data_IF_736534643658
#
_entry.id   IF_736534643658
#
_cell.length_a   1.000
_cell.length_b   1.000
_cell.length_c   1.000
_cell.angle_alpha   90.00
_cell.angle_beta   90.00
_cell.angle_gamma   90.00
#
_symmetry.space_group_name_H-M   'P 1'
#
loop_
_entity.id
_entity.type
_entity.pdbx_description
1 polymer ?
#
# COMPACT_ATOMS: atom_id res chain seq x y z
N UNK A 1 -5.04 0.18 -1.45
CA UNK A 1 -3.82 0.84 -1.50
C UNK A 1 -3.39 0.07 0.19
N UNK A 2 -2.62 -0.54 0.10
CA UNK A 2 -1.94 -1.20 1.34
C UNK A 2 -0.40 -0.84 1.24
N UNK A 3 0.32 -0.11 0.38
CA UNK A 3 1.69 -0.09 0.00
C UNK A 3 2.14 0.49 0.89
N UNK A 4 1.59 2.19 1.09
CA UNK A 4 2.20 3.62 1.89
C UNK A 4 2.28 3.53 3.39
N UNK A 5 2.42 1.92 4.01
CA UNK A 5 2.13 1.82 5.17
C UNK A 5 3.67 2.54 5.93
N UNK A 6 4.78 2.24 5.18
CA UNK A 6 5.89 2.87 5.54
C UNK A 6 5.74 4.48 6.12
N UNK A 7 5.59 5.42 5.26
CA UNK A 7 5.47 6.32 5.48
C UNK A 7 4.24 7.12 6.05
N UNK A 8 3.20 6.71 5.51
CA UNK A 8 1.76 7.22 6.38
C UNK A 8 1.39 6.36 7.32
N UNK A 9 1.88 5.17 7.57
CA UNK A 9 1.10 4.17 8.80
C UNK A 9 0.22 3.58 8.54
N UNK A 10 -0.80 2.92 9.14
CA UNK A 10 -2.18 2.28 8.81
C UNK A 10 -3.09 2.96 8.65
N UNK A 11 -4.04 2.72 8.08
CA UNK A 11 -5.70 3.54 8.11
C UNK A 11 -5.96 3.68 9.53
N UNK A 12 -5.80 2.62 10.47
CA UNK A 12 -6.41 2.90 11.99
C UNK A 12 -5.66 4.10 12.24
N UNK A 13 -4.78 4.96 12.10
CA UNK A 13 -4.22 6.43 12.52
C UNK A 13 -5.00 7.15 12.25
N UNK A 14 -5.85 7.08 10.78
CA UNK A 14 -6.85 8.47 10.21
C UNK A 14 -8.18 8.20 10.49
N UNK A 15 -8.09 6.41 11.28
CA UNK A 15 -9.98 6.62 11.86
C UNK A 15 -10.48 7.47 13.01
N UNK A 16 -11.00 8.31 13.10
CA UNK A 16 -11.25 8.91 14.13
C UNK A 16 -12.80 8.63 14.84
N UNK A 17 -13.42 8.17 14.15
CA UNK A 17 -14.64 7.06 14.60
C UNK A 17 -15.60 6.20 13.59
N UNK A 18 -16.50 5.97 14.34
CA UNK A 18 -17.18 4.96 13.71
C UNK A 18 -19.07 4.43 14.12
N UNK A 19 -19.34 4.45 13.29
CA UNK A 19 -21.06 3.91 13.75
C UNK A 19 -21.26 2.88 13.16
N UNK A 20 -21.20 1.85 14.10
CA UNK A 20 -21.12 0.16 13.60
C UNK A 20 -22.25 -0.34 14.14
N UNK A 21 -23.07 -1.02 13.64
CA UNK A 21 -23.98 -2.60 13.70
C UNK A 21 -23.51 -3.59 14.66
N UNK A 22 -23.81 -3.34 15.71
CA UNK A 22 -23.47 -4.84 16.97
C UNK A 22 -24.28 -6.29 16.27
N UNK A 23 -23.57 -6.78 17.44
CA UNK A 23 -24.58 -8.38 16.99
C UNK A 23 -25.68 -8.14 17.48
N UNK A 24 -26.30 -7.28 18.75
CA UNK A 24 -27.91 -7.24 19.12
C UNK A 24 -28.42 -6.11 18.32
N UNK A 25 -27.81 -6.10 17.07
CA UNK A 25 -28.77 -5.16 15.66
C UNK A 25 -28.86 -4.10 16.64
N UNK A 26 -27.90 -3.18 17.63
CA UNK A 26 -28.38 -1.93 18.17
C UNK A 26 -27.00 -1.19 17.47
N UNK A 27 -27.45 0.07 17.03
CA UNK A 27 -26.20 0.81 16.81
C UNK A 27 -25.84 1.36 17.58
N UNK A 28 -24.33 1.50 17.67
CA UNK A 28 -23.14 2.42 18.71
C UNK A 28 -22.63 3.28 17.89
N UNK A 29 -21.97 4.42 18.60
CA UNK A 29 -20.85 5.25 17.72
C UNK A 29 -19.73 5.32 18.59
N UNK A 30 -18.70 5.01 18.51
CA UNK A 30 -17.13 5.10 18.76
C UNK A 30 -16.50 6.20 18.34
N UNK A 31 -15.14 6.92 18.77
CA UNK A 31 -14.30 7.83 18.59
C UNK A 31 -14.88 9.24 19.08
N UNK A 32 -13.91 10.50 18.56
CA UNK A 32 -14.07 11.24 18.96
C UNK A 32 -15.39 12.11 19.33
N UNK A 33 -16.19 12.26 20.28
CA UNK A 33 -17.40 12.37 20.24
C UNK A 33 -17.32 14.15 21.37
N UNK A 34 -16.07 15.21 20.61
CA UNK A 34 -15.46 16.34 21.03
C UNK A 34 -14.58 15.76 21.89
N UNK A 35 -14.11 17.17 22.63
CA UNK A 35 -13.48 16.67 23.79
C UNK A 35 -13.44 16.47 24.70
N UNK A 36 -12.84 15.29 25.57
CA UNK A 36 -12.66 14.57 26.83
C UNK A 36 -13.05 13.28 26.75
N UNK A 37 -13.14 12.62 25.50
CA UNK A 37 -13.36 11.10 25.29
C UNK A 37 -12.34 10.18 25.56
N UNK A 38 -11.40 10.75 26.58
CA UNK A 38 -10.09 9.93 26.51
C UNK A 38 -10.21 9.23 27.81
N UNK A 39 -11.33 8.43 28.90
CA UNK A 39 -11.45 7.70 29.29
C UNK A 39 -11.74 6.15 29.07
N UNK A 40 -11.44 4.85 29.46
CA UNK A 40 -11.66 4.19 28.55
C UNK A 40 -10.81 3.42 27.81
N UNK A 41 -11.61 2.11 26.98
CA UNK A 41 -10.53 1.65 25.79
C UNK A 41 -11.08 2.35 24.54
N UNK A 42 -10.26 2.17 23.65
CA UNK A 42 -10.45 2.79 22.28
C UNK A 42 -11.59 2.05 21.54
N UNK A 43 -12.04 1.72 21.51
CA UNK A 43 -12.94 1.15 20.60
C UNK A 43 -13.16 1.19 19.32
N UNK A 44 -12.84 1.96 18.80
CA UNK A 44 -12.22 2.67 17.54
C UNK A 44 -11.37 1.77 16.82
N UNK A 45 -10.27 2.06 17.83
CA UNK A 45 -9.24 1.19 17.26
C UNK A 45 -8.93 -0.19 17.19
N UNK A 46 -10.10 -0.35 18.57
CA UNK A 46 -10.48 -2.27 17.92
C UNK A 46 -11.45 -2.79 16.97
N UNK A 47 -11.95 -1.81 17.01
CA UNK A 47 -13.02 -2.53 15.64
C UNK A 47 -12.35 -2.61 14.09
N UNK A 48 -11.94 -0.89 13.96
CA UNK A 48 -10.85 -1.30 12.65
C UNK A 48 -10.08 -2.26 12.62
N UNK A 49 -10.14 -2.90 11.37
CA UNK A 49 -9.57 -4.44 10.91
C UNK A 49 -10.14 -5.64 11.61
N UNK A 50 -11.09 -5.65 12.09
CA UNK A 50 -12.27 -6.66 12.63
C UNK A 50 -12.56 -7.08 11.96
N UNK A 51 -12.74 -6.99 10.79
CA UNK A 51 -13.34 -7.71 9.25
C UNK A 51 -14.60 -8.21 8.96
N UNK A 52 -15.46 -7.11 9.75
CA UNK A 52 -16.99 -7.40 10.66
C UNK A 52 -17.04 -8.63 11.55
N UNK A 53 -15.94 -9.11 12.41
CA UNK A 53 -16.17 -10.02 13.02
C UNK A 53 -16.93 -9.44 14.53
N UNK A 54 -16.54 -8.33 14.69
CA UNK A 54 -16.96 -7.92 16.07
C UNK A 54 -18.47 -7.12 15.45
N UNK A 55 -18.37 -6.23 14.54
CA UNK A 55 -19.58 -5.43 14.09
C UNK A 55 -19.42 -5.07 13.04
N UNK A 56 -20.77 -4.60 12.34
CA UNK A 56 -20.70 -3.71 10.67
C UNK A 56 -20.52 -2.60 11.09
N UNK A 57 -19.54 -2.28 9.98
CA UNK A 57 -19.59 -0.57 10.42
C UNK A 57 -20.06 0.12 9.02
N UNK A 58 -21.09 1.13 9.34
CA UNK A 58 -21.87 1.93 8.78
C UNK A 58 -21.03 2.98 7.73
N UNK A 59 -20.72 3.54 9.20
CA UNK A 59 -20.34 4.93 8.74
C UNK A 59 -19.15 4.88 9.59
N UNK A 60 -17.61 5.97 8.67
CA UNK A 60 -16.27 6.31 9.31
C UNK A 60 -16.33 7.68 9.13
N UNK A 61 -15.75 8.08 10.41
CA UNK A 61 -15.12 9.76 10.44
C UNK A 61 -13.84 8.79 10.42
N UNK A 62 -12.87 9.95 8.80
CA UNK A 62 -11.81 10.06 8.67
C UNK A 62 -11.08 11.39 8.79
N UNK A 63 -9.85 10.83 9.46
CA UNK A 63 -8.85 12.25 8.75
C UNK A 63 -8.10 12.17 7.69
N UNK A 64 -7.94 13.26 7.01
CA UNK A 64 -7.71 13.40 5.89
C UNK A 64 -6.71 14.25 5.89
N UNK A 65 -5.93 13.51 4.68
CA UNK A 65 -4.32 14.29 4.38
C UNK A 65 -4.45 14.59 2.77
N UNK A 66 -3.46 16.16 2.91
CA UNK A 66 -3.53 16.82 1.86
C UNK A 66 -2.67 15.40 0.67
N UNK A 67 -3.04 14.74 -0.52
CA UNK A 67 -2.24 13.87 -1.25
C UNK A 67 -1.07 15.17 -1.95
N UNK A 68 -0.14 13.93 -2.05
CA UNK A 68 1.29 14.02 -2.62
C UNK A 68 1.02 15.13 -4.04
N UNK A 69 2.18 16.19 -4.21
CA UNK A 69 2.04 16.81 -5.55
C UNK A 69 2.79 16.32 -6.73
N UNK A 70 3.58 15.10 -6.10
CA UNK A 70 4.62 14.65 -7.02
C UNK A 70 4.67 13.19 -6.24
N UNK A 71 4.93 12.06 -7.60
CA UNK A 71 5.71 10.78 -6.92
C UNK A 71 6.25 10.00 -8.12
N UNK A 72 7.58 9.27 -7.69
CA UNK A 72 7.96 8.74 -8.60
C UNK A 72 8.47 6.97 -8.04
N UNK A 73 8.49 6.19 -9.08
CA UNK A 73 8.39 5.15 -8.65
C UNK A 73 9.15 4.64 -9.74
N UNK A 74 9.78 3.39 -8.79
CA UNK A 74 10.87 2.59 -8.83
C UNK A 74 11.10 1.48 -9.29
N UNK A 75 11.65 0.66 -9.87
CA UNK A 75 12.13 -0.67 -9.90
C UNK A 75 13.18 -1.21 -10.02
N UNK A 76 13.63 -2.12 -8.99
CA UNK A 76 14.91 -2.95 -8.79
C UNK A 76 14.77 -4.06 -9.07
N UNK A 77 16.14 -4.93 -9.74
CA UNK A 77 16.41 -6.15 -9.97
C UNK A 77 17.49 -6.69 -9.35
N UNK A 78 17.69 -7.90 -8.45
CA UNK A 78 18.84 -8.24 -7.94
C UNK A 78 19.21 -9.74 -7.89
N UNK A 79 20.30 -9.89 -8.03
CA UNK A 79 21.04 -11.08 -8.08
C UNK A 79 20.81 -12.11 -6.89
N UNK A 80 20.61 -11.40 -5.51
CA UNK A 80 20.65 -12.61 -4.14
C UNK A 80 19.74 -11.54 -3.56
N UNK A 81 18.73 -12.26 -2.87
CA UNK A 81 17.78 -11.30 -1.98
C UNK A 81 18.71 -10.79 -0.90
N UNK A 82 19.69 -11.45 -0.52
CA UNK A 82 20.57 -10.41 0.54
C UNK A 82 20.88 -9.24 0.11
N UNK A 83 21.50 -8.68 -1.49
CA UNK A 83 21.52 -7.69 -2.09
C UNK A 83 20.31 -7.01 -1.89
N UNK A 84 19.27 -7.04 -2.56
CA UNK A 84 17.99 -6.65 -1.95
C UNK A 84 17.61 -6.08 -0.68
N UNK A 85 17.62 -6.91 0.28
CA UNK A 85 17.49 -6.73 2.07
C UNK A 85 18.10 -5.28 2.25
N UNK A 86 19.60 -5.80 1.90
CA UNK A 86 20.35 -4.75 1.78
C UNK A 86 20.74 -2.95 1.58
N UNK A 87 20.31 -2.83 0.21
CA UNK A 87 19.24 -1.74 -0.51
C UNK A 87 18.61 -1.60 0.59
N UNK A 88 17.53 -2.06 0.72
CA UNK A 88 16.48 -1.95 1.81
C UNK A 88 16.78 -1.17 3.22
N UNK A 89 18.08 -1.72 3.88
CA UNK A 89 18.24 -0.85 5.14
C UNK A 89 19.26 0.40 4.67
N UNK A 90 19.65 0.37 3.45
CA UNK A 90 20.62 1.36 3.20
C UNK A 90 19.65 2.89 2.16
N UNK A 91 18.62 2.61 1.89
CA UNK A 91 17.16 3.53 1.97
C UNK A 91 17.15 4.46 2.98
N UNK A 92 17.00 3.29 3.99
CA UNK A 92 16.24 4.10 5.51
C UNK A 92 17.65 4.70 5.81
N UNK A 93 18.64 4.12 5.85
CA UNK A 93 20.36 4.49 6.53
C UNK A 93 20.42 6.06 5.73
N UNK A 94 20.23 6.32 4.28
CA UNK A 94 20.36 7.51 3.72
C UNK A 94 19.11 8.58 4.12
N UNK A 95 18.14 8.32 5.22
CA UNK A 95 17.37 8.85 5.62
C UNK A 95 16.01 9.59 4.90
N UNK A 96 16.02 8.17 3.73
CA UNK A 96 14.97 8.33 2.30
C UNK A 96 13.31 7.60 3.28
N UNK A 97 12.40 8.10 3.54
CA UNK A 97 10.98 7.51 3.77
C UNK A 97 10.48 7.20 2.67
N UNK A 98 10.53 5.70 1.47
CA UNK A 98 9.78 6.25 0.40
C UNK A 98 8.17 5.77 1.31
N UNK A 99 7.08 6.11 0.28
CA UNK A 99 5.50 5.97 0.84
C UNK A 99 5.41 4.52 0.31
N UNK A 100 5.87 3.62 -0.74
CA UNK A 100 6.26 2.32 -1.20
C UNK A 100 7.12 1.92 -0.78
N UNK A 101 7.38 0.63 -0.25
CA UNK A 101 8.68 -0.21 -0.38
C UNK A 101 8.15 -1.86 -0.14
N UNK A 102 7.86 -2.29 -1.20
CA UNK A 102 7.41 -3.87 -1.32
C UNK A 102 8.55 -4.68 -1.97
N UNK A 103 8.61 -5.78 -1.29
CA UNK A 103 9.73 -6.73 -1.67
C UNK A 103 9.23 -8.20 -2.30
N UNK A 104 9.36 -8.42 -3.41
CA UNK A 104 9.43 -9.86 -4.15
C UNK A 104 10.42 -10.84 -4.19
N UNK A 105 10.44 -12.26 -3.62
CA UNK A 105 11.20 -12.67 -3.96
C UNK A 105 11.02 -13.98 -5.55
N UNK A 106 11.78 -14.51 -5.94
CA UNK A 106 11.92 -15.09 -7.09
C UNK A 106 10.21 -15.98 -7.30
N UNK A 107 9.83 -16.92 -6.44
CA UNK A 107 8.91 -17.74 -6.07
C UNK A 107 7.66 -16.58 -6.31
N UNK A 108 7.78 -15.28 -5.59
CA UNK A 108 6.12 -14.61 -5.72
C UNK A 108 6.38 -13.25 -7.28
N UNK A 109 7.56 -13.82 -7.80
CA UNK A 109 7.80 -12.74 -8.94
C UNK A 109 7.91 -13.75 -10.26
N UNK A 110 7.59 -15.63 -9.86
CA UNK A 110 6.76 -16.46 -11.22
C UNK A 110 5.20 -15.92 -10.86
N UNK A 111 5.06 -16.40 -9.60
CA UNK A 111 3.53 -16.72 -9.74
C UNK A 111 3.09 -15.64 -10.18
N UNK A 112 3.20 -13.99 -9.83
CA UNK A 112 2.91 -12.72 -10.42
C UNK A 112 3.19 -12.72 -12.26
N UNK A 113 3.72 -13.17 -12.83
CA UNK A 113 4.03 -13.31 -14.07
C UNK A 113 3.47 -14.22 -14.70
N UNK A 114 3.16 -15.47 -14.00
CA UNK A 114 2.39 -16.77 -13.85
C UNK A 114 1.27 -15.96 -14.36
N UNK A 115 0.35 -15.07 -13.37
CA UNK A 115 -1.07 -14.72 -13.96
C UNK A 115 -1.11 -13.31 -14.92
N UNK A 116 -0.19 -12.48 -14.44
CA UNK A 116 -0.39 -10.93 -14.80
C UNK A 116 -0.14 -10.89 -16.54
N UNK A 117 1.52 -11.50 -16.18
CA UNK A 117 2.12 -11.61 -17.93
C UNK A 117 2.37 -10.64 -18.08
N UNK A 118 3.27 -9.42 -17.21
CA UNK A 118 4.29 -8.20 -17.76
C UNK A 118 5.34 -8.38 -18.28
N UNK A 119 6.12 -9.19 -18.06
CA UNK A 119 7.69 -9.55 -18.47
C UNK A 119 8.39 -9.34 -17.29
N UNK A 120 8.27 -9.74 -16.18
CA UNK A 120 9.06 -9.61 -14.77
C UNK A 120 10.28 -10.64 -15.60
N UNK A 121 11.33 -10.72 -15.04
CA UNK A 121 12.44 -11.43 -15.05
C UNK A 121 12.53 -12.45 -14.25
N UNK A 122 12.33 -13.65 -14.63
CA UNK A 122 11.78 -14.70 -13.67
C UNK A 122 12.89 -15.03 -13.62
N UNK A 123 14.57 -15.12 -13.80
CA UNK A 123 15.49 -15.46 -12.92
C UNK A 123 15.68 -14.77 -11.81
N UNK A 124 15.70 -13.54 -11.69
CA UNK A 124 15.70 -12.32 -10.62
C UNK A 124 15.37 -13.31 -9.22
N UNK A 125 16.63 -13.30 -8.40
CA UNK A 125 16.08 -13.41 -6.96
C UNK A 125 15.70 -12.84 -6.62
N UNK A 126 15.29 -11.09 -6.62
CA UNK A 126 14.38 -10.54 -5.85
C UNK A 126 14.70 -8.93 -6.69
N UNK A 127 12.75 -8.41 -6.32
CA UNK A 127 12.75 -7.64 -7.14
C UNK A 127 12.13 -6.55 -5.92
N UNK A 128 12.75 -5.29 -6.02
CA UNK A 128 12.50 -3.94 -5.08
C UNK A 128 11.12 -2.99 -5.54
N UNK A 129 9.99 -2.85 -5.88
CA UNK A 129 9.25 -1.41 -5.63
C UNK A 129 9.11 -0.52 -4.73
N UNK A 130 9.97 0.45 -5.50
CA UNK A 130 10.16 1.48 -4.45
C UNK A 130 9.47 3.15 -4.94
N UNK A 131 8.46 3.45 -4.22
CA UNK A 131 8.02 4.76 -4.32
C UNK A 131 7.91 5.97 -3.56
N UNK A 132 8.60 6.93 -3.94
CA UNK A 132 8.89 8.26 -3.24
C UNK A 132 7.56 9.13 -3.50
N UNK A 133 7.47 10.24 -2.68
CA UNK A 133 6.31 11.05 -2.47
C UNK A 133 6.51 12.43 -1.70
N UNK A 134 5.77 13.46 -2.61
CA UNK A 134 6.12 14.80 -1.81
C UNK A 134 5.96 15.50 -2.87
N UNK A 135 6.88 16.73 -1.95
CA UNK A 135 6.87 18.08 -3.23
C UNK A 135 7.94 17.69 -3.75
N UNK A 136 8.04 17.71 -5.66
CA UNK A 136 8.26 17.75 -6.42
C UNK A 136 10.16 17.90 -6.55
N UNK A 137 10.22 19.06 -5.78
CA UNK A 137 12.42 19.14 -4.90
C UNK A 137 12.50 17.89 -4.84
N UNK A 138 11.77 17.76 -3.82
CA UNK A 138 12.22 16.46 -2.60
C UNK A 138 12.14 15.06 -2.98
N UNK A 139 11.12 14.81 -3.94
CA UNK A 139 11.22 13.95 -4.85
C UNK A 139 12.23 13.56 -5.69
N UNK A 140 12.32 14.58 -6.46
CA UNK A 140 13.46 14.36 -7.33
C UNK A 140 14.80 14.24 -6.30
N UNK A 141 15.11 14.62 -5.56
CA UNK A 141 16.47 14.59 -4.47
C UNK A 141 16.42 13.15 -4.05
N UNK A 142 15.47 12.51 -3.26
CA UNK A 142 14.51 11.35 -2.94
C UNK A 142 15.61 10.13 -4.01
N UNK A 143 14.50 10.45 -5.09
CA UNK A 143 14.77 9.24 -6.00
C UNK A 143 16.17 9.37 -7.03
N UNK A 144 17.09 10.05 -6.59
CA UNK A 144 18.18 9.95 -7.00
C UNK A 144 18.99 9.49 -6.06
N UNK A 145 18.82 9.68 -4.82
CA UNK A 145 19.74 9.10 -3.16
C UNK A 145 19.07 7.66 -3.68
N UNK A 146 18.36 7.17 -3.78
CA UNK A 146 17.84 5.75 -3.48
C UNK A 146 18.09 5.26 -4.78
N UNK A 147 17.84 5.65 -6.34
CA UNK A 147 19.00 5.00 -7.26
C UNK A 147 20.25 4.74 -6.92
N UNK A 148 21.11 5.58 -6.33
CA UNK A 148 22.25 5.52 -6.23
C UNK A 148 21.94 4.12 -4.55
N UNK A 149 21.63 4.48 -4.51
CA UNK A 149 21.77 3.31 -3.07
C UNK A 149 21.54 1.67 -3.66
N UNK A 150 20.44 1.86 -4.92
CA UNK A 150 19.89 0.32 -5.33
C UNK A 150 21.01 -0.31 -5.84
N UNK A 151 21.99 1.01 -6.56
CA UNK A 151 23.16 0.98 -7.86
C UNK A 151 24.08 0.05 -6.72
N UNK A 152 24.81 1.22 -6.01
CA UNK A 152 25.72 0.71 -4.75
C UNK A 152 25.19 -1.04 -4.28
N UNK A 153 24.13 -1.18 -4.13
CA UNK A 153 23.69 -2.42 -3.41
C UNK A 153 24.03 -3.52 -4.07
N UNK A 154 24.07 -3.26 -5.85
CA UNK A 154 24.48 -4.15 -6.61
C UNK A 154 23.24 -4.79 -7.15
N UNK A 155 22.41 -3.91 -7.52
CA UNK A 155 21.29 -3.94 -8.44
C UNK A 155 21.59 -4.21 -9.98
N UNK A 156 21.08 -5.39 -10.63
CA UNK A 156 21.41 -5.53 -11.79
C UNK A 156 21.15 -4.30 -12.76
N UNK A 157 19.87 -4.04 -12.41
CA UNK A 157 19.03 -3.16 -12.97
C UNK A 157 17.79 -2.14 -12.48
N UNK A 158 17.81 -1.00 -12.69
CA UNK A 158 16.73 -0.08 -11.83
C UNK A 158 16.44 0.73 -13.20
N UNK A 159 15.19 0.63 -12.79
CA UNK A 159 14.26 1.32 -13.95
C UNK A 159 13.60 2.45 -13.08
N UNK A 160 12.95 3.53 -13.59
CA UNK A 160 12.88 4.56 -13.02
C UNK A 160 11.31 4.91 -13.95
N UNK A 161 10.09 4.97 -13.30
CA UNK A 161 9.05 5.60 -14.39
C UNK A 161 9.12 6.62 -14.44
N UNK A 162 8.93 7.22 -15.66
CA UNK A 162 9.11 8.50 -16.28
C UNK A 162 7.55 9.32 -15.98
N UNK A 163 6.62 8.91 -15.31
CA UNK A 163 5.44 9.50 -15.40
C UNK A 163 4.61 9.27 -14.23
N UNK A 164 3.33 9.77 -13.51
CA UNK A 164 2.00 9.07 -13.04
C UNK A 164 1.77 7.91 -14.03
N UNK A 165 1.66 8.40 -14.97
CA UNK A 165 0.73 7.84 -16.13
C UNK A 165 1.37 6.37 -16.73
N UNK A 166 3.09 6.03 -15.88
CA UNK A 166 3.35 4.99 -16.45
C UNK A 166 3.51 4.08 -15.05
N UNK A 167 3.07 4.12 -14.33
CA UNK A 167 2.84 3.18 -12.84
C UNK A 167 1.54 2.69 -13.60
N UNK A 168 0.70 2.64 -14.39
CA UNK A 168 -0.52 1.93 -14.78
C UNK A 168 -0.03 1.19 -15.90
N UNK A 169 1.19 1.61 -16.40
CA UNK A 169 1.53 0.52 -17.93
C UNK A 169 2.46 -0.39 -17.65
N UNK A 170 3.66 0.33 -16.65
CA UNK A 170 4.88 -0.18 -16.08
C UNK A 170 4.80 -1.32 -15.17
N UNK A 171 4.35 -1.28 -14.24
CA UNK A 171 4.31 -2.32 -12.78
C UNK A 171 2.59 -3.16 -13.03
N UNK A 172 1.88 -2.63 -14.00
CA UNK A 172 0.94 -3.54 -14.23
C UNK A 172 -0.43 -3.74 -12.83
N UNK A 173 -1.36 -2.86 -13.43
CA UNK A 173 -2.60 -2.36 -12.49
C UNK A 173 -2.94 -3.99 -12.43
N UNK A 174 -3.25 -4.30 -11.26
CA UNK A 174 -3.89 -5.46 -10.74
C UNK A 174 -5.15 -5.98 -11.87
N UNK A 175 -5.06 -6.75 -12.72
CA UNK A 175 -6.48 -6.95 -13.63
C UNK A 175 -7.44 -6.92 -12.92
N UNK A 176 -8.41 -6.29 -13.41
CA UNK A 176 -10.00 -5.46 -12.83
C UNK A 176 -10.23 -7.27 -12.72
N UNK A 177 -10.45 -7.71 -11.23
CA UNK A 177 -11.15 -9.16 -11.54
C UNK A 177 -12.15 -9.28 -12.17
N UNK A 178 -12.97 -10.35 -12.33
CA UNK A 178 -14.18 -10.91 -13.18
C UNK A 178 -14.87 -9.74 -12.81
N UNK A 179 -15.91 -9.46 -13.89
CA UNK A 179 -16.79 -8.43 -13.77
C UNK A 179 -18.05 -8.97 -12.82
N UNK A 180 -18.32 -8.51 -11.61
CA UNK A 180 -19.28 -9.30 -10.63
C UNK A 180 -20.37 -9.33 -11.38
N UNK A 181 -20.67 -10.46 -11.00
CA UNK A 181 -22.55 -11.22 -11.31
C UNK A 181 -22.95 -9.96 -11.12
N UNK A 182 -23.72 -9.51 -12.09
CA UNK A 182 -25.10 -8.84 -11.86
C UNK A 182 -25.72 -9.12 -11.06
N UNK A 183 -27.04 -8.19 -10.31
CA UNK A 183 -27.47 -8.24 -9.06
C UNK A 183 -28.74 -10.15 -9.87
N UNK A 184 -28.78 -11.01 -8.86
CA UNK A 184 -29.56 -11.96 -9.15
C UNK A 184 -31.13 -11.97 -9.11
N UNK A 185 -31.57 -11.65 -10.54
CA UNK A 185 -32.57 -11.73 -10.52
C UNK A 185 -33.24 -12.36 -9.68
N UNK A 186 -34.48 -11.82 -8.81
CA UNK A 186 -35.33 -13.09 -7.82
C UNK A 186 -36.26 -13.51 -8.83
N UNK A 187 -35.97 -14.94 -8.76
CA UNK A 187 -37.31 -15.67 -10.09
C UNK A 187 -38.18 -15.77 -8.00
N UNK A 188 -39.87 -15.31 -8.97
CA UNK A 188 -40.64 -15.16 -8.21
C UNK A 188 -41.07 -16.87 -8.94
N UNK A 189 -41.40 -17.47 -7.94
CA UNK A 189 -41.84 -18.78 -7.87
C UNK A 189 -43.15 -18.80 -7.91
N UNK A 190 -44.03 -19.35 -8.45
CA UNK A 190 -45.67 -19.23 -8.42
C UNK A 190 -46.20 -20.07 -7.16
#
# INVERSE_FOLDING_TARGET
RRAARLKYGTTKKYVMGLEVLTETAKLMKTGACGRGCEYGYNLTELLVASEGTLALTSKAVLKLVTPPKASKAMMAIFPEVKRASQAVAGIIAAHVVPCTLEFMDNATINYVEDYVNIGLPRDAAAILLIEVDGHPAQVADEAVSVEKVLKDSGALEVVVAKDAAGKDADLGSPPQGPARPGPLQAHDHP
#
